data_IF_288725105748
#
_entry.id   IF_288725105748
#
_cell.length_a   1.000
_cell.length_b   1.000
_cell.length_c   1.000
_cell.angle_alpha   90.00
_cell.angle_beta   90.00
_cell.angle_gamma   90.00
#
_symmetry.space_group_name_H-M   'P 1'
#
loop_
_entity.id
_entity.type
_entity.pdbx_description
1 polymer ?
#
# COMPACT_ATOMS: atom_id res chain seq x y z
N UNK A 1 5.79 3.30 9.61
CA UNK A 1 5.66 2.63 8.74
C UNK A 1 5.38 1.22 8.97
N UNK A 2 3.95 0.38 8.91
CA UNK A 2 3.89 -0.97 9.08
C UNK A 2 2.73 -1.36 8.22
N UNK A 3 3.74 -2.01 7.43
CA UNK A 3 2.47 -3.20 5.69
C UNK A 3 3.20 -2.47 4.98
N UNK A 4 4.23 -1.72 5.03
CA UNK A 4 4.94 -1.43 3.26
C UNK A 4 4.59 -2.12 2.24
N UNK A 5 5.14 -3.18 2.59
CA UNK A 5 5.29 -4.28 0.98
C UNK A 5 4.01 -5.02 0.77
N UNK A 6 3.27 -4.74 1.85
CA UNK A 6 1.76 -6.14 1.99
C UNK A 6 1.08 -4.70 0.82
N UNK A 7 1.05 -3.53 1.37
CA UNK A 7 0.56 -2.26 0.66
C UNK A 7 0.79 -1.99 -0.86
N UNK A 8 2.02 -2.07 -0.55
CA UNK A 8 2.67 -1.77 -2.30
C UNK A 8 2.03 -3.29 -3.49
N UNK A 9 1.99 -4.46 -2.63
CA UNK A 9 1.52 -5.75 -3.17
C UNK A 9 0.18 -5.62 -3.91
N UNK A 10 -0.62 -5.24 -2.82
CA UNK A 10 -2.09 -5.12 -3.07
C UNK A 10 -2.04 -3.92 -4.14
N UNK A 11 -1.42 -2.82 -3.75
CA UNK A 11 -1.82 -1.87 -4.97
C UNK A 11 -0.90 -2.34 -6.27
N UNK A 12 0.00 -3.30 -6.81
CA UNK A 12 0.57 -3.16 -7.58
C UNK A 12 -0.48 -4.59 -8.43
N UNK A 13 -0.92 -5.82 -7.79
CA UNK A 13 -1.80 -7.04 -8.35
C UNK A 13 -2.75 -6.21 -8.11
N UNK A 14 -3.33 -4.82 -7.40
CA UNK A 14 -4.68 -4.33 -8.09
C UNK A 14 -4.66 -3.93 -9.70
N UNK A 15 -3.23 -3.23 -9.78
CA UNK A 15 -3.37 -2.62 -11.37
C UNK A 15 -2.90 -3.56 -12.67
N UNK A 16 -2.59 -4.92 -12.05
CA UNK A 16 -2.31 -6.15 -12.94
C UNK A 16 -3.67 -6.11 -13.36
N UNK A 17 -4.97 -6.02 -12.28
CA UNK A 17 -6.15 -6.84 -12.56
C UNK A 17 -6.63 -5.86 -13.28
N UNK A 18 -6.61 -4.25 -12.84
CA UNK A 18 -7.50 -3.27 -13.35
C UNK A 18 -7.44 -2.90 -14.90
N UNK A 19 -6.18 -3.55 -15.25
CA UNK A 19 -5.59 -3.36 -16.82
C UNK A 19 -6.37 -4.05 -17.84
N UNK A 20 -6.86 -5.47 -16.94
CA UNK A 20 -7.56 -6.30 -17.86
C UNK A 20 -9.40 -6.02 -17.66
N UNK A 21 -9.44 -4.92 -16.44
CA UNK A 21 -11.05 -5.02 -16.20
C UNK A 21 -11.64 -3.84 -17.18
N UNK A 22 -12.65 -4.40 -17.89
CA UNK A 22 -13.51 -3.76 -19.40
C UNK A 22 -13.92 -2.43 -18.81
N UNK A 23 -14.05 -2.68 -17.71
CA UNK A 23 -14.99 -1.11 -17.32
C UNK A 23 -13.86 -0.33 -16.55
N UNK A 24 -12.64 -0.56 -16.52
CA UNK A 24 -11.44 0.50 -16.33
C UNK A 24 -11.56 1.81 -16.63
N UNK A 25 -11.51 2.94 -16.69
CA UNK A 25 -11.25 4.09 -16.99
C UNK A 25 -10.08 4.29 -17.94
N UNK A 26 -10.29 4.67 -19.14
CA UNK A 26 -8.76 4.48 -20.11
C UNK A 26 -8.18 5.29 -19.56
N UNK A 27 -8.04 6.65 -19.01
CA UNK A 27 -7.06 7.33 -18.07
C UNK A 27 -6.20 6.48 -17.12
N UNK A 28 -7.61 5.69 -16.05
CA UNK A 28 -7.03 4.94 -15.42
C UNK A 28 -5.75 4.11 -15.58
N UNK A 29 -5.77 3.27 -16.46
CA UNK A 29 -4.97 2.33 -17.31
C UNK A 29 -3.62 3.08 -17.47
N UNK A 30 -3.89 4.42 -18.39
CA UNK A 30 -2.72 5.11 -18.43
C UNK A 30 -1.69 5.28 -17.65
N UNK A 31 -2.36 6.01 -16.50
CA UNK A 31 -1.37 6.70 -15.25
C UNK A 31 -0.66 5.69 -14.42
N UNK A 32 -1.89 4.33 -14.25
CA UNK A 32 -1.57 2.82 -13.53
C UNK A 32 -0.27 2.72 -14.29
N UNK A 33 0.41 2.61 -15.61
CA UNK A 33 1.34 2.19 -16.36
C UNK A 33 2.46 3.62 -16.18
N UNK A 34 2.19 4.67 -16.24
CA UNK A 34 3.17 5.60 -16.53
C UNK A 34 3.75 6.02 -15.20
N UNK A 35 2.77 6.17 -14.51
CA UNK A 35 3.15 6.90 -12.99
C UNK A 35 2.85 6.16 -11.71
N UNK A 36 3.32 4.70 -12.00
CA UNK A 36 3.53 3.52 -10.94
C UNK A 36 3.90 3.58 -9.54
N UNK A 37 5.13 4.45 -9.92
CA UNK A 37 5.88 5.02 -8.68
C UNK A 37 5.26 6.13 -7.81
N UNK A 38 4.88 7.00 -8.60
CA UNK A 38 3.77 7.86 -7.87
C UNK A 38 2.48 7.11 -7.51
N UNK A 39 2.28 6.35 -7.80
CA UNK A 39 1.10 5.46 -6.88
C UNK A 39 1.56 4.80 -5.98
N UNK A 40 2.69 4.02 -5.90
CA UNK A 40 2.82 3.44 -4.91
C UNK A 40 3.17 4.60 -3.67
N UNK A 41 3.79 5.87 -4.12
CA UNK A 41 3.59 6.80 -2.88
C UNK A 41 2.36 7.53 -2.21
N UNK A 42 1.13 6.87 -2.75
CA UNK A 42 -0.19 6.81 -2.61
C UNK A 42 -0.86 5.92 -2.13
N UNK A 43 -0.07 4.18 -1.99
CA UNK A 43 -0.64 3.05 -1.55
C UNK A 43 0.15 3.08 -0.23
N UNK A 44 1.34 3.97 0.25
CA UNK A 44 1.23 4.06 1.74
C UNK A 44 1.59 5.48 2.55
N UNK A 45 0.42 6.67 1.71
CA UNK A 45 -0.30 7.55 2.42
C UNK A 45 -1.09 7.39 3.50
N UNK A 46 -1.15 7.90 4.73
CA UNK A 46 -2.45 7.91 5.71
C UNK A 46 -3.24 8.88 5.46
N UNK A 47 -4.22 8.75 5.97
CA UNK A 47 -5.63 10.05 5.18
C UNK A 47 -6.35 10.23 4.03
N UNK A 48 -6.06 9.23 3.14
CA UNK A 48 -6.67 9.56 1.93
C UNK A 48 -7.94 9.70 1.47
N UNK A 49 -8.64 9.59 3.03
CA UNK A 49 -10.29 9.91 3.00
C UNK A 49 -10.41 11.21 3.28
N UNK A 50 -9.71 12.19 3.61
CA UNK A 50 -10.00 13.07 3.08
C UNK A 50 -9.90 14.52 2.25
N UNK A 51 -9.40 13.74 1.10
CA UNK A 51 -9.12 13.87 -0.37
C UNK A 51 -9.21 13.36 -1.63
N UNK A 52 -8.86 12.02 -1.40
CA UNK A 52 -9.49 10.96 -2.56
C UNK A 52 -10.37 11.71 -3.72
N UNK A 53 -11.86 11.69 -3.41
CA UNK A 53 -12.75 12.22 -4.02
C UNK A 53 -12.75 13.13 -4.77
N UNK A 54 -12.38 14.28 -3.88
CA UNK A 54 -12.26 15.52 -4.13
C UNK A 54 -11.25 16.13 -5.14
N UNK A 55 -9.70 14.83 -5.38
CA UNK A 55 -8.72 15.22 -5.94
C UNK A 55 -9.50 14.29 -7.61
N UNK A 56 -10.02 13.36 -7.65
CA UNK A 56 -10.82 12.99 -8.60
C UNK A 56 -11.46 14.20 -9.34
N UNK A 57 -12.59 14.49 -8.55
CA UNK A 57 -13.59 15.51 -9.22
C UNK A 57 -12.61 16.58 -10.03
N UNK A 58 -11.39 17.18 -9.18
CA UNK A 58 -10.34 18.30 -9.53
C UNK A 58 -10.23 17.64 -10.48
N UNK A 59 -9.73 16.47 -10.70
CA UNK A 59 -8.98 16.32 -12.15
C UNK A 59 -9.73 15.60 -13.17
N UNK A 60 -11.25 15.31 -12.90
CA UNK A 60 -12.25 15.73 -14.03
C UNK A 60 -12.12 16.92 -14.55
N UNK A 61 -12.41 17.71 -13.69
CA UNK A 61 -12.40 19.23 -14.71
C UNK A 61 -11.43 19.87 -14.92
N UNK A 62 -10.07 19.27 -14.60
CA UNK A 62 -8.67 19.77 -15.67
C UNK A 62 -8.31 19.22 -16.81
N UNK A 63 -9.09 17.72 -16.78
CA UNK A 63 -8.83 16.73 -18.02
C UNK A 63 -9.54 17.69 -19.13
N UNK A 64 -11.07 18.33 -18.99
CA UNK A 64 -11.75 18.62 -19.79
C UNK A 64 -11.47 20.26 -19.94
N UNK A 65 -10.15 20.85 -19.70
CA UNK A 65 -9.74 21.73 -20.64
C UNK A 65 -8.88 21.97 -21.97
N UNK A 66 -8.76 23.07 -22.45
CA UNK A 66 -8.02 22.73 -23.14
C UNK A 66 -6.65 22.76 -23.06
N UNK A 67 -5.90 23.03 -21.86
CA UNK A 67 -4.80 23.27 -21.17
C UNK A 67 -4.94 22.48 -19.84
N UNK A 68 -4.76 21.31 -19.71
CA UNK A 68 -5.02 20.80 -18.66
C UNK A 68 -3.67 21.08 -17.48
N UNK A 69 -3.72 20.60 -15.95
CA UNK A 69 -2.74 20.79 -15.34
C UNK A 69 -1.74 20.31 -15.56
N UNK A 70 -0.84 20.09 -15.75
CA UNK A 70 0.48 18.69 -16.21
C UNK A 70 1.02 17.71 -15.33
N UNK A 71 0.11 17.94 -13.62
CA UNK A 71 0.18 17.24 -12.52
C UNK A 71 -1.21 16.74 -12.51
N UNK A 72 -1.70 17.00 -12.86
CA UNK A 72 -3.73 15.94 -13.35
C UNK A 72 -3.27 14.35 -13.26
N UNK A 73 -2.24 14.09 -14.44
CA UNK A 73 -2.42 12.43 -14.06
C UNK A 73 -1.72 12.06 -12.84
N UNK A 74 -0.58 12.59 -12.46
CA UNK A 74 0.38 12.26 -11.28
C UNK A 74 -0.64 12.40 -10.42
N UNK A 75 -1.36 13.25 -10.26
CA UNK A 75 -2.12 13.58 -8.82
C UNK A 75 -3.27 12.48 -8.41
N UNK A 76 -3.63 11.96 -10.02
CA UNK A 76 -4.72 10.99 -10.04
C UNK A 76 -4.07 9.48 -9.79
N UNK A 77 -2.75 9.03 -10.02
CA UNK A 77 -2.05 8.04 -9.53
C UNK A 77 -1.74 7.99 -8.13
N UNK A 78 -1.18 9.28 -7.75
CA UNK A 78 -1.03 9.41 -6.11
C UNK A 78 -2.46 8.92 -5.54
N UNK A 79 -3.93 9.44 -5.77
CA UNK A 79 -5.06 8.63 -5.35
C UNK A 79 -5.31 7.80 -5.67
N UNK A 80 -5.13 7.02 -6.58
CA UNK A 80 -5.80 5.50 -7.36
C UNK A 80 -4.50 4.84 -6.16
N UNK A 81 -3.72 4.91 -5.99
CA UNK A 81 -2.67 4.23 -4.61
C UNK A 81 -3.35 4.40 -3.66
N UNK A 82 -3.48 5.47 -3.50
CA UNK A 82 -4.21 6.25 -1.85
C UNK A 82 -5.57 5.16 -1.51
N UNK A 83 -6.58 5.19 -2.93
CA UNK A 83 -7.68 3.90 -3.03
C UNK A 83 -7.10 2.75 -2.58
N UNK A 84 -6.22 2.31 -2.94
CA UNK A 84 -5.81 0.48 -2.98
C UNK A 84 -5.12 0.58 -1.28
N UNK A 85 -4.20 1.54 -0.85
CA UNK A 85 -4.27 2.02 0.21
C UNK A 85 -5.41 1.61 1.47
N UNK A 86 -6.24 2.16 1.39
CA UNK A 86 -7.68 2.19 1.95
C UNK A 86 -8.07 0.59 1.77
N UNK A 87 -8.17 0.22 0.90
CA UNK A 87 -8.49 -1.35 0.52
C UNK A 87 -7.59 -1.73 1.84
N UNK A 88 -6.58 -2.22 1.58
CA UNK A 88 -5.43 -2.57 2.23
C UNK A 88 -5.48 -2.95 4.01
N UNK A 89 -5.61 -1.46 4.06
CA UNK A 89 -5.81 -1.23 5.51
C UNK A 89 -7.44 -1.52 6.04
N UNK A 90 -8.56 -1.77 5.33
CA UNK A 90 -9.56 -2.31 5.90
C UNK A 90 -9.62 -3.69 6.39
N UNK A 91 -8.61 -4.32 5.60
CA UNK A 91 -8.53 -5.85 5.52
C UNK A 91 -7.57 -6.90 6.08
N UNK A 92 -6.36 -6.02 6.38
CA UNK A 92 -5.02 -6.42 7.34
C UNK A 92 -5.23 -5.81 8.33
N UNK A 93 -5.33 -4.37 8.33
CA UNK A 93 -5.76 -3.89 10.23
C UNK A 93 -6.32 -4.55 11.58
N UNK A 94 -7.52 -5.13 10.84
CA UNK A 94 -7.96 -5.97 12.19
C UNK A 94 -6.57 -7.41 12.36
N UNK A 95 -6.74 -7.50 11.49
CA UNK A 95 -5.38 -8.92 11.96
C UNK A 95 -4.30 -8.36 12.90
N UNK A 96 -3.49 -6.93 12.74
CA UNK A 96 -2.82 -6.26 13.51
C UNK A 96 -3.45 -5.98 15.01
N UNK A 97 -4.37 -5.54 14.87
CA UNK A 97 -5.32 -5.06 15.98
C UNK A 97 -5.97 -6.03 17.18
N UNK A 98 -5.62 -7.44 16.48
CA UNK A 98 -5.51 -8.73 17.79
C UNK A 98 -4.81 -8.98 18.60
N UNK A 99 -3.61 -8.61 18.63
CA UNK A 99 -2.39 -8.29 19.28
C UNK A 99 -1.62 -6.97 19.42
N UNK A 100 -2.70 -6.15 19.42
CA UNK A 100 -2.56 -5.16 20.12
C UNK A 100 -2.67 -3.35 19.37
N UNK A 101 -2.23 -2.09 19.36
CA UNK A 101 -2.10 -1.49 18.25
C UNK A 101 -0.76 -1.24 17.90
N UNK A 102 0.52 -2.29 18.80
CA UNK A 102 1.79 -1.56 18.36
C UNK A 102 2.44 -0.71 19.22
N UNK A 103 2.96 -1.37 19.72
CA UNK A 103 4.22 0.21 20.07
C UNK A 103 4.44 0.98 18.83
N UNK A 104 4.35 2.09 18.95
CA UNK A 104 5.48 2.70 18.29
C UNK A 104 7.10 2.83 18.85
N UNK A 105 7.30 2.55 19.95
CA UNK A 105 8.71 2.19 20.39
C UNK A 105 9.71 1.50 19.66
N UNK A 106 9.16 0.45 18.91
CA UNK A 106 9.84 -0.46 18.27
C UNK A 106 10.42 -1.33 19.21
N UNK A 107 9.97 -1.68 19.47
CA UNK A 107 10.08 -3.00 20.34
C UNK A 107 10.36 -4.69 20.17
N UNK A 108 11.73 -4.58 19.59
CA UNK A 108 11.17 -6.27 19.54
C UNK A 108 11.01 -7.11 20.14
N UNK A 109 9.85 -8.30 19.88
CA UNK A 109 9.23 -8.80 20.52
C UNK A 109 7.50 -8.39 20.56
N UNK A 110 7.13 -7.45 19.98
CA UNK A 110 5.88 -6.51 20.12
C UNK A 110 5.21 -7.57 19.07
N UNK A 111 3.83 -8.23 19.41
CA UNK A 111 3.37 -9.26 18.44
C UNK A 111 2.24 -8.78 17.40
N UNK A 112 2.17 -6.88 17.64
CA UNK A 112 1.16 -6.51 16.72
C UNK A 112 2.39 -6.01 15.35
N UNK A 113 3.99 -5.54 15.79
CA UNK A 113 4.75 -4.92 14.57
C UNK A 113 4.83 -6.41 14.17
N UNK A 114 5.71 -7.55 14.58
CA UNK A 114 5.51 -8.90 14.32
C UNK A 114 4.97 -9.50 13.21
N UNK A 115 3.89 -9.30 13.65
CA UNK A 115 2.69 -9.62 12.64
C UNK A 115 2.31 -9.25 11.02
N UNK A 116 2.58 -7.72 11.36
CA UNK A 116 2.94 -7.06 10.31
C UNK A 116 4.17 -7.26 9.11
N UNK A 117 5.21 -7.39 9.61
CA UNK A 117 6.62 -7.26 9.60
C UNK A 117 6.14 -9.52 8.64
N UNK A 118 5.86 -10.19 9.23
CA UNK A 118 5.12 -11.27 8.40
C UNK A 118 4.45 -11.04 7.43
N UNK A 119 3.59 -10.16 7.70
CA UNK A 119 2.67 -10.03 6.06
C UNK A 119 3.29 -9.32 5.46
N UNK A 120 3.91 -8.33 5.52
CA UNK A 120 5.56 -7.67 4.01
C UNK A 120 6.12 -8.64 3.77
N UNK A 121 6.82 -9.71 4.59
CA UNK A 121 7.60 -10.63 4.13
C UNK A 121 7.15 -11.28 3.41
N UNK A 122 5.99 -11.80 3.53
CA UNK A 122 5.25 -13.04 2.57
C UNK A 122 4.77 -12.24 1.43
N UNK A 123 4.24 -11.26 1.22
CA UNK A 123 4.53 -10.41 0.23
C UNK A 123 5.97 -10.08 -0.53
N UNK A 124 6.55 -9.93 -0.11
CA UNK A 124 8.04 -9.90 0.05
C UNK A 124 8.44 -10.86 -1.09
N UNK A 125 8.33 -11.90 -0.75
CA UNK A 125 8.25 -13.15 -1.15
C UNK A 125 7.77 -13.70 -2.64
N UNK A 126 6.08 -13.58 -2.40
CA UNK A 126 5.06 -13.76 -3.17
C UNK A 126 4.70 -12.93 -4.45
N UNK A 127 4.92 -11.40 -3.97
CA UNK A 127 5.01 -10.91 -5.07
C UNK A 127 6.26 -9.92 -6.05
N UNK A 128 7.20 -9.70 -4.91
CA UNK A 128 8.28 -9.15 -5.73
C UNK A 128 9.32 -10.21 -5.94
N UNK A 129 9.43 -11.42 -5.66
CA UNK A 129 10.05 -12.79 -5.73
C UNK A 129 11.65 -12.57 -4.76
N UNK A 130 11.30 -12.20 -3.72
CA UNK A 130 12.21 -11.76 -3.01
C UNK A 130 12.99 -10.69 -3.25
N UNK A 131 12.72 -9.61 -4.65
CA UNK A 131 13.87 -8.64 -4.64
C UNK A 131 14.39 -9.48 -6.74
N UNK A 132 14.19 -10.78 -6.68
CA UNK A 132 14.47 -11.32 -7.51
C UNK A 132 14.21 -11.15 -9.13
N UNK A 133 14.54 -11.40 -10.05
CA UNK A 133 14.29 -10.84 -11.64
C UNK A 133 12.74 -9.81 -12.19
N UNK A 134 12.38 -9.91 -13.34
CA UNK A 134 11.66 -9.15 -13.29
C UNK A 134 10.43 -8.15 -12.86
N UNK A 135 10.22 -9.27 -11.86
CA UNK A 135 8.62 -8.56 -10.63
C UNK A 135 9.35 -8.60 -9.36
N UNK A 136 10.89 -8.18 -9.27
CA UNK A 136 11.70 -7.49 -8.20
C UNK A 136 11.43 -5.99 -8.00
N UNK A 137 10.91 -5.34 -8.72
CA UNK A 137 10.71 -3.54 -8.65
C UNK A 137 9.35 -3.01 -8.32
N UNK A 138 9.67 -2.65 -6.69
CA UNK A 138 11.03 -1.40 -6.50
C UNK A 138 12.05 -2.30 -5.74
N UNK A 139 12.18 -3.89 -5.23
CA UNK A 139 12.78 -4.42 -4.22
C UNK A 139 13.94 -4.75 -5.12
N UNK A 140 15.05 -4.96 -4.43
CA UNK A 140 16.60 -5.48 -4.46
C UNK A 140 16.47 -6.90 -3.65
N UNK A 141 17.33 -7.81 -4.24
CA UNK A 141 17.71 -8.85 -3.68
C UNK A 141 18.46 -9.17 -2.44
N UNK A 142 19.26 -7.99 -2.11
CA UNK A 142 19.38 -7.65 -0.86
C UNK A 142 18.92 -6.68 0.20
N UNK A 143 17.36 -6.28 0.24
CA UNK A 143 16.71 -4.67 0.84
C UNK A 143 16.90 -5.45 2.22
N UNK A 144 16.52 -7.18 2.39
CA UNK A 144 16.53 -7.68 3.72
C UNK A 144 17.39 -8.40 4.20
N UNK A 145 18.71 -8.41 3.36
CA UNK A 145 19.94 -9.09 3.96
C UNK A 145 20.07 -8.58 5.55
N UNK A 146 20.45 -7.63 6.07
CA UNK A 146 20.72 -6.87 7.19
C UNK A 146 22.19 -6.55 7.03
N UNK A 147 22.82 -6.35 7.72
CA UNK A 147 24.41 -5.95 7.74
C UNK A 147 25.04 -7.32 7.72
N UNK A 148 25.99 -7.35 6.95
CA UNK A 148 26.96 -8.64 6.74
C UNK A 148 27.91 -8.54 7.75
N UNK A 149 28.53 -7.36 7.73
CA UNK A 149 29.80 -6.73 8.56
C UNK A 149 29.34 -5.72 9.60
N UNK A 150 30.28 -5.07 10.51
CA UNK A 150 29.89 -4.27 11.12
C UNK A 150 30.16 -2.50 10.56
N UNK A 151 30.85 -3.00 9.41
CA UNK A 151 31.04 -2.25 8.81
C UNK A 151 30.16 -1.72 7.55
N UNK A 152 29.19 -2.10 7.20
CA UNK A 152 27.95 -2.16 6.82
C UNK A 152 26.72 -1.91 7.93
N UNK A 153 27.02 -2.09 8.91
CA UNK A 153 26.22 -1.76 9.93
C UNK A 153 25.90 0.08 10.66
N UNK A 154 27.76 0.30 10.13
CA UNK A 154 27.89 1.95 10.49
C UNK A 154 27.79 2.33 9.00
N UNK A 155 27.52 1.94 8.35
CA UNK A 155 27.41 2.69 6.43
C UNK A 155 25.71 3.13 6.51
N UNK A 156 24.90 2.10 6.90
CA UNK A 156 23.73 1.71 7.16
C UNK A 156 23.45 3.26 8.01
N UNK A 157 23.63 3.71 9.76
CA UNK A 157 23.41 4.58 10.66
C UNK A 157 23.98 5.64 9.49
N UNK A 158 24.97 6.20 8.92
CA UNK A 158 25.21 7.18 8.52
C UNK A 158 24.53 7.51 7.67
N UNK A 159 23.79 6.23 6.25
CA UNK A 159 22.72 6.99 5.31
C UNK A 159 21.24 6.75 6.13
N UNK A 160 20.98 6.19 7.02
CA UNK A 160 19.96 6.86 7.64
C UNK A 160 20.27 8.49 8.43
N UNK A 161 20.85 8.64 8.66
CA UNK A 161 21.79 10.20 9.47
C UNK A 161 21.09 11.26 8.26
N UNK A 162 22.12 10.76 6.96
CA UNK A 162 22.02 11.54 5.85
C UNK A 162 20.39 11.99 5.50
N UNK A 163 20.19 10.80 5.08
CA UNK A 163 18.45 10.80 4.66
C UNK A 163 17.54 11.51 5.79
N UNK A 164 17.55 11.50 6.70
CA UNK A 164 17.24 12.59 7.82
C UNK A 164 17.43 14.02 7.83
N UNK A 165 18.20 14.28 7.35
CA UNK A 165 18.97 15.46 7.20
C UNK A 165 18.61 16.25 5.85
N UNK A 166 18.18 15.30 4.88
CA UNK A 166 17.74 15.60 3.15
C UNK A 166 16.35 15.78 3.45
N UNK A 167 15.32 14.88 4.43
CA UNK A 167 14.34 14.75 4.33
C UNK A 167 13.36 16.63 5.50
N UNK A 168 14.71 16.35 5.99
CA UNK A 168 14.13 17.92 6.83
C UNK A 168 14.42 18.99 6.13
N UNK A 169 15.97 18.96 5.24
CA UNK A 169 16.36 20.32 4.36
C UNK A 169 14.95 20.88 3.47
N UNK A 170 14.38 19.73 2.78
CA UNK A 170 13.05 19.29 1.94
C UNK A 170 12.04 19.64 2.24
N UNK A 171 11.88 20.24 3.57
CA UNK A 171 10.66 20.10 4.49
C UNK A 171 10.28 22.20 3.98
N UNK A 172 8.51 21.79 4.03
CA UNK A 172 8.29 23.23 3.06
C UNK A 172 7.54 24.02 4.69
N UNK A 173 7.84 23.15 5.65
CA UNK A 173 6.86 23.80 6.77
C UNK A 173 7.38 25.08 7.49
N UNK A 174 7.31 26.06 7.37
CA UNK A 174 7.80 27.29 7.68
C UNK A 174 7.92 27.25 9.56
N UNK A 175 9.13 27.64 9.96
CA UNK A 175 9.78 27.44 11.25
C UNK A 175 8.84 28.93 11.50
N UNK A 176 8.13 28.79 13.08
CA UNK A 176 7.59 30.02 13.91
C UNK A 176 8.69 30.46 14.37
N UNK A 177 8.83 32.13 13.97
CA UNK A 177 9.96 32.78 14.24
C UNK A 177 9.71 33.53 15.59
N UNK A 178 8.77 33.32 16.22
CA UNK A 178 7.79 33.84 17.77
C UNK A 178 8.28 33.01 18.98
N UNK A 179 8.07 31.42 18.34
CA UNK A 179 8.03 30.31 18.76
C UNK A 179 9.30 29.12 18.55
N UNK A 180 10.22 29.45 18.74
CA UNK A 180 11.21 28.75 17.61
C UNK A 180 11.18 27.23 18.82
N UNK A 181 10.90 27.01 19.78
CA UNK A 181 11.45 25.98 20.34
C UNK A 181 10.06 24.97 20.40
N UNK A 182 8.74 25.31 20.09
CA UNK A 182 7.27 25.09 20.62
C UNK A 182 7.42 24.74 19.17
N UNK A 183 7.66 25.58 17.93
CA UNK A 183 7.78 24.64 16.90
C UNK A 183 8.68 23.56 16.21
N UNK A 184 9.72 23.62 16.88
CA UNK A 184 10.79 22.33 16.42
C UNK A 184 10.07 21.42 17.97
N UNK A 185 9.33 21.11 18.60
CA UNK A 185 8.73 20.96 19.64
C UNK A 185 7.72 19.77 19.08
N UNK A 186 7.00 20.85 18.32
CA UNK A 186 5.94 20.15 17.70
C UNK A 186 5.98 19.39 16.05
N UNK A 187 7.22 19.85 15.67
CA UNK A 187 7.73 19.24 13.88
C UNK A 187 8.47 17.98 14.52
N UNK A 188 9.34 17.56 15.65
CA UNK A 188 9.97 16.66 16.18
C UNK A 188 9.24 15.86 16.62
N UNK A 189 7.76 15.95 16.93
CA UNK A 189 6.71 15.02 17.61
C UNK A 189 5.51 14.43 16.25
N UNK A 190 5.92 15.53 15.35
CA UNK A 190 5.19 14.70 13.97
C UNK A 190 5.91 14.70 12.76
N UNK A 191 7.45 14.18 13.27
CA UNK A 191 7.96 13.35 12.50
C UNK A 191 7.73 12.01 12.50
N UNK A 192 7.48 11.02 11.70
CA UNK A 192 6.80 10.14 11.57
C UNK A 192 8.16 9.22 11.72
N UNK A 193 8.58 8.42 12.99
CA UNK A 193 9.02 7.91 13.73
C UNK A 193 8.70 6.04 12.74
N UNK A 194 10.08 5.49 12.59
CA UNK A 194 9.96 4.09 11.81
C UNK A 194 10.35 3.30 13.07
N UNK A 195 9.13 3.24 13.72
CA UNK A 195 9.46 2.25 14.66
C UNK A 195 9.71 0.32 14.02
N UNK A 196 10.09 0.06 12.84
CA UNK A 196 10.20 -0.95 12.33
C UNK A 196 11.79 -0.80 12.18
N UNK A 197 12.96 -1.86 12.69
CA UNK A 197 14.02 -2.03 11.91
C UNK A 197 14.12 -2.61 10.72
N UNK A 198 14.24 -2.37 10.15
CA UNK A 198 15.29 -3.39 8.92
C UNK A 198 16.29 -4.47 9.73
N UNK A 199 16.63 -4.59 10.28
CA UNK A 199 17.10 -5.90 11.72
C UNK A 199 16.16 -6.51 12.00
N UNK A 200 14.97 -6.11 12.71
CA UNK A 200 13.51 -7.00 12.65
C UNK A 200 13.37 -7.78 11.58
N UNK A 201 13.12 -7.13 10.62
CA UNK A 201 12.87 -7.96 8.87
C UNK A 201 13.97 -8.64 8.73
N UNK A 202 15.26 -8.23 8.90
CA UNK A 202 16.21 -9.33 8.66
C UNK A 202 16.04 -10.65 9.50
N UNK A 203 16.20 -10.11 10.66
CA UNK A 203 15.64 -11.82 11.53
C UNK A 203 14.61 -12.65 10.93
N UNK A 204 13.53 -12.02 11.04
CA UNK A 204 11.99 -12.70 10.85
C UNK A 204 12.34 -13.40 9.23
N UNK A 205 12.75 -13.03 8.55
CA UNK A 205 13.11 -13.17 6.96
C UNK A 205 14.30 -14.62 7.27
N UNK A 206 15.47 -14.46 7.91
CA UNK A 206 16.26 -15.40 7.87
C UNK A 206 16.00 -16.75 8.88
N UNK A 207 14.64 -16.26 9.96
CA UNK A 207 14.42 -17.38 11.17
C UNK A 207 13.49 -18.14 10.29
N UNK A 208 12.12 -17.56 9.65
CA UNK A 208 11.09 -17.58 9.07
C UNK A 208 10.38 -18.98 9.94
N UNK A 209 10.02 -18.62 10.95
CA UNK A 209 9.12 -19.44 12.08
C UNK A 209 7.87 -19.80 12.02
N UNK A 210 7.71 -21.33 11.71
CA UNK A 210 6.61 -22.04 11.31
C UNK A 210 5.35 -21.96 12.12
N UNK A 211 5.77 -21.45 13.57
CA UNK A 211 4.79 -20.97 14.62
C UNK A 211 4.24 -19.52 14.45
N UNK A 212 5.29 -18.56 14.19
CA UNK A 212 4.88 -17.20 13.84
C UNK A 212 4.55 -17.27 12.50
N UNK A 213 4.87 -18.26 11.56
CA UNK A 213 3.68 -17.99 10.20
C UNK A 213 2.31 -18.22 10.05
N UNK A 214 2.16 -19.80 11.26
CA UNK A 214 0.71 -20.41 11.01
C UNK A 214 0.01 -19.25 12.27
N UNK A 215 0.53 -18.62 12.94
CA UNK A 215 -0.01 -17.70 14.30
C UNK A 215 -0.57 -16.49 13.47
N UNK A 216 0.62 -15.84 12.55
CA UNK A 216 0.25 -14.44 11.81
C UNK A 216 -0.59 -14.62 10.61
N UNK A 217 -0.06 -15.42 9.95
CA UNK A 217 -0.11 -15.66 8.36
C UNK A 217 -1.26 -16.59 8.25
N UNK A 218 -1.30 -18.07 8.77
CA UNK A 218 -2.47 -18.98 8.05
C UNK A 218 -3.30 -18.89 9.12
N UNK A 219 -3.87 -18.76 9.95
CA UNK A 219 -4.35 -18.55 11.26
C UNK A 219 -5.45 -17.54 10.95
N UNK A 220 -4.97 -16.62 10.48
CA UNK A 220 -5.08 -14.89 10.20
C UNK A 220 -5.93 -14.99 8.23
N UNK A 221 -5.87 -16.12 7.80
CA UNK A 221 -6.31 -16.59 6.63
C UNK A 221 -5.83 -15.29 5.57
N UNK A 222 -4.67 -14.53 6.47
CA UNK A 222 -3.92 -13.28 5.08
C UNK A 222 -3.93 -13.28 4.10
N UNK A 223 -3.14 -14.74 3.49
CA UNK A 223 -3.31 -14.78 2.05
C UNK A 223 -2.91 -16.57 1.73
N UNK A 224 -3.84 -16.77 0.77
CA UNK A 224 -4.10 -17.97 0.29
C UNK A 224 -3.48 -17.87 -1.42
N UNK A 225 -2.80 -18.81 -2.23
CA UNK A 225 -2.37 -19.06 -3.45
C UNK A 225 -3.46 -19.42 -4.33
N UNK A 226 -4.53 -20.41 -4.07
CA UNK A 226 -5.00 -20.78 -4.48
C UNK A 226 -6.38 -19.86 -4.87
N UNK A 227 -6.66 -18.22 -4.42
CA UNK A 227 -7.37 -17.73 -4.50
C UNK A 227 -7.76 -16.75 -5.78
N UNK A 228 -8.86 -16.87 -6.80
CA UNK A 228 -8.97 -16.65 -7.90
C UNK A 228 -8.16 -15.81 -8.51
N UNK A 229 -8.55 -14.69 -7.68
CA UNK A 229 -7.91 -13.22 -8.34
C UNK A 229 -6.22 -13.18 -8.05
N UNK A 230 -5.96 -14.13 -6.83
CA UNK A 230 -4.67 -13.81 -6.22
C UNK A 230 -3.47 -14.56 -7.92
N UNK A 231 -4.37 -15.94 -8.31
CA UNK A 231 -3.57 -16.36 -9.38
C UNK A 231 -3.32 -16.50 -10.15
N UNK A 232 -5.16 -14.95 -10.91
CA UNK A 232 -4.95 -13.72 -12.27
C UNK A 232 -4.05 -12.76 -12.09
N UNK A 233 -3.35 -12.40 -10.80
CA UNK A 233 -2.29 -11.10 -10.63
C UNK A 233 -1.30 -11.93 -11.01
N UNK A 234 -0.91 -13.17 -10.43
CA UNK A 234 0.11 -13.82 -10.50
C UNK A 234 0.54 -14.42 -12.07
N UNK A 235 -0.69 -14.81 -12.96
CA UNK A 235 -0.43 -15.25 -14.30
C UNK A 235 -0.17 -14.05 -14.94
N UNK A 236 -0.51 -12.81 -14.66
CA UNK A 236 -0.23 -11.38 -15.53
C UNK A 236 1.21 -10.86 -15.11
N UNK A 237 1.44 -11.35 -13.96
CA UNK A 237 2.89 -11.01 -13.64
C UNK A 237 3.99 -11.73 -13.91
N UNK A 238 3.97 -12.95 -14.37
CA UNK A 238 4.58 -13.76 -15.06
C UNK A 238 4.34 -13.50 -16.73
N UNK A 239 3.82 -12.57 -17.26
CA UNK A 239 3.71 -12.47 -18.06
C UNK A 239 2.38 -13.56 -19.08
N UNK A 240 2.01 -14.74 -18.67
CA UNK A 240 1.03 -15.33 -19.08
C UNK A 240 -0.31 -14.17 -19.41
N UNK A 241 -1.02 -14.71 -20.52
CA UNK A 241 -2.41 -14.41 -20.93
C UNK A 241 -3.19 -14.86 -19.70
N UNK A 242 -4.20 -13.93 -19.17
CA UNK A 242 -5.61 -13.86 -18.31
C UNK A 242 -6.73 -12.88 -19.71
N UNK A 243 -7.60 -13.95 -19.28
CA UNK A 243 -8.58 -13.32 -20.14
C UNK A 243 -9.51 -12.14 -19.22
N UNK A 244 -10.06 -11.37 -20.11
CA UNK A 244 -10.78 -10.52 -18.95
C UNK A 244 -12.33 -10.95 -17.85
N UNK A 245 -12.45 -12.04 -18.69
CA UNK A 245 -13.25 -12.93 -18.25
C UNK A 245 -13.17 -13.32 -16.56
N UNK A 246 -11.94 -14.16 -16.88
CA UNK A 246 -11.29 -15.01 -15.54
C UNK A 246 -10.85 -13.76 -14.16
N UNK A 247 -10.68 -12.49 -14.65
CA UNK A 247 -10.89 -11.63 -13.54
C UNK A 247 -12.84 -10.91 -13.26
N UNK A 248 -13.33 -10.95 -14.03
CA UNK A 248 -14.95 -10.74 -13.72
C UNK A 248 -15.47 -11.78 -12.69
N UNK A 249 -15.07 -12.90 -13.44
CA UNK A 249 -15.33 -14.40 -12.81
C UNK A 249 -14.53 -14.24 -11.08
N UNK A 250 -13.62 -14.11 -10.69
CA UNK A 250 -13.10 -14.44 -9.68
C UNK A 250 -13.54 -13.14 -8.55
N UNK A 251 -13.70 -11.90 -9.24
CA UNK A 251 -13.79 -10.56 -8.62
C UNK A 251 -15.60 -10.84 -8.21
N UNK A 252 -16.21 -11.08 -8.95
CA UNK A 252 -17.56 -11.80 -8.67
C UNK A 252 -17.56 -13.54 -7.44
N UNK A 253 -16.80 -14.19 -7.43
CA UNK A 253 -16.51 -14.89 -6.60
C UNK A 253 -16.08 -14.75 -5.51
N UNK A 254 -15.64 -13.90 -5.38
CA UNK A 254 -14.59 -13.19 -4.20
C UNK A 254 -15.60 -13.03 -2.97
N UNK A 255 -15.88 -14.22 -1.69
CA UNK A 255 -16.64 -13.40 -0.71
C UNK A 255 -15.61 -13.54 0.88
N UNK A 256 -16.09 -13.23 1.98
CA UNK A 256 -15.58 -13.78 3.31
C UNK A 256 -14.70 -15.04 3.24
N UNK A 257 -14.85 -15.92 2.82
CA UNK A 257 -14.18 -16.99 2.91
C UNK A 257 -12.94 -17.39 2.25
N UNK A 258 -12.17 -16.15 1.26
CA UNK A 258 -11.35 -15.89 0.45
C UNK A 258 -10.67 -15.29 1.83
N UNK A 259 -8.83 -15.22 1.08
CA UNK A 259 -7.84 -15.09 1.90
C UNK A 259 -7.88 -13.21 1.83
N UNK A 260 -8.09 -12.68 3.39
CA UNK A 260 -8.38 -11.21 3.86
C UNK A 260 -7.24 -10.20 2.39
N UNK A 261 -6.15 -10.76 1.86
CA UNK A 261 -5.34 -10.18 0.46
C UNK A 261 -6.35 -10.29 -0.52
N UNK A 262 -7.09 -11.04 -0.69
CA UNK A 262 -7.76 -11.52 -2.47
C UNK A 262 -8.95 -10.88 -2.19
N UNK A 263 -9.42 -10.74 -0.41
CA UNK A 263 -11.08 -9.27 -0.39
C UNK A 263 -10.18 -8.07 -0.56
N UNK A 264 -8.98 -7.47 -0.23
CA UNK A 264 -8.53 -6.47 -0.41
C UNK A 264 -8.05 -5.70 -1.74
N UNK A 265 -7.62 -6.87 -2.48
CA UNK A 265 -8.05 -6.59 -4.19
C UNK A 265 -9.30 -6.46 -4.81
N UNK A 266 -10.37 -7.11 -4.60
CA UNK A 266 -11.45 -7.31 -4.54
C UNK A 266 -12.35 -5.51 -4.21
N UNK A 267 -12.15 -5.23 -3.14
CA UNK A 267 -12.48 -4.16 -2.61
C UNK A 267 -11.76 -2.56 -2.97
N UNK A 268 -10.04 -3.05 -3.82
CA UNK A 268 -9.65 -2.37 -4.00
C UNK A 268 -10.01 -1.66 -5.70
N UNK A 269 -10.65 -3.24 -6.19
CA UNK A 269 -11.08 -3.13 -7.57
C UNK A 269 -12.42 -2.21 -7.89
N UNK A 270 -13.02 -2.38 -6.13
CA UNK A 270 -14.43 -1.68 -6.08
C UNK A 270 -14.29 -0.12 -6.24
N UNK A 271 -13.06 0.39 -5.47
CA UNK A 271 -12.98 1.48 -5.33
C UNK A 271 -12.50 2.36 -6.75
N UNK A 272 -11.85 1.60 -7.51
CA UNK A 272 -11.24 1.74 -8.33
C UNK A 272 -12.46 1.91 -9.49
N UNK A 273 -12.81 1.19 -9.95
CA UNK A 273 -14.25 1.63 -10.28
C UNK A 273 -15.44 2.29 -9.84
N UNK A 274 -15.70 2.97 -9.01
CA UNK A 274 -16.63 3.67 -8.46
C UNK A 274 -15.58 5.48 -8.72
N UNK A 275 -14.02 5.21 -8.73
CA UNK A 275 -13.43 6.23 -8.92
C UNK A 275 -13.44 6.54 -10.13
N UNK A 276 -13.51 5.47 -11.51
CA UNK A 276 -13.96 5.94 -12.59
C UNK A 276 -15.20 6.46 -13.31
N UNK A 277 -16.20 5.73 -12.36
CA UNK A 277 -17.88 6.63 -12.50
C UNK A 277 -18.00 8.02 -11.96
N UNK A 278 -17.22 8.18 -11.12
CA UNK A 278 -16.67 9.81 -10.40
C UNK A 278 -16.03 10.44 -11.22
N UNK A 279 -14.75 9.96 -12.10
CA UNK A 279 -14.10 10.98 -13.00
C UNK A 279 -14.93 10.69 -14.96
N UNK A 280 -16.07 10.24 -14.79
CA UNK A 280 -16.88 10.33 -16.04
C UNK A 280 -17.73 11.12 -15.56
N UNK A 281 -18.15 11.69 -14.25
CA UNK A 281 -19.17 11.97 -13.85
C UNK A 281 -20.59 11.37 -13.81
N UNK A 282 -20.84 9.88 -13.90
CA UNK A 282 -22.02 9.44 -13.71
C UNK A 282 -21.88 9.45 -11.98
N UNK A 283 -21.23 9.78 -11.01
CA UNK A 283 -21.80 9.85 -9.74
C UNK A 283 -20.84 11.27 -9.09
N UNK A 284 -21.75 11.54 -8.15
CA UNK A 284 -21.51 13.07 -7.22
C UNK A 284 -19.88 12.46 -6.26
N UNK A 285 -19.05 13.51 -5.35
CA UNK A 285 -18.59 13.27 -4.71
C UNK A 285 -18.86 12.48 -3.30
N UNK A 286 -19.56 13.35 -3.02
CA UNK A 286 -20.68 12.44 -2.01
C UNK A 286 -21.11 11.22 -1.66
N UNK A 287 -21.47 10.45 -3.72
CA UNK A 287 -21.65 9.01 -3.69
C UNK A 287 -20.39 8.16 -3.53
N UNK A 288 -19.41 8.93 -4.49
CA UNK A 288 -17.81 8.41 -4.57
C UNK A 288 -17.09 8.72 -2.61
N UNK A 289 -17.15 9.20 -2.06
CA UNK A 289 -17.03 9.28 -0.44
C UNK A 289 -18.03 7.80 0.05
N UNK A 290 -19.55 7.52 -0.10
CA UNK A 290 -19.55 6.48 0.08
C UNK A 290 -19.01 4.92 -0.11
N UNK A 291 -18.52 5.68 -1.36
CA UNK A 291 -18.42 3.97 -2.31
C UNK A 291 -16.97 3.19 -2.00
N UNK A 292 -15.98 4.51 -1.34
CA UNK A 292 -14.75 4.41 -1.20
C UNK A 292 -14.70 4.42 0.79
N UNK A 293 -16.42 3.78 1.32
CA UNK A 293 -15.65 4.23 2.64
C UNK A 293 -15.43 5.07 3.55
N UNK A 294 -15.62 5.85 3.21
CA UNK A 294 -14.83 7.36 3.94
C UNK A 294 -15.80 7.30 5.21
N UNK A 295 -14.61 7.43 5.90
CA UNK A 295 -15.67 7.54 7.37
C UNK A 295 -16.84 6.30 8.17
N UNK A 296 -16.52 5.37 7.40
CA UNK A 296 -16.67 4.35 7.57
C UNK A 296 -15.85 3.26 8.51
N UNK A 297 -15.67 2.87 9.97
CA UNK A 297 -15.09 2.32 10.67
C UNK A 297 -14.83 0.80 10.21
N UNK A 298 -13.29 0.78 10.38
CA UNK A 298 -12.29 -0.74 9.84
C UNK A 298 -13.42 -2.04 10.16
N UNK A 299 -13.28 -2.61 9.47
CA UNK A 299 -14.60 -4.28 9.37
C UNK A 299 -13.52 -5.06 10.46
N UNK A 300 -14.68 -5.49 11.81
CA UNK A 300 -13.92 -6.63 12.51
C UNK A 300 -13.58 -7.86 12.13
N UNK A 301 -12.87 -8.47 12.78
CA UNK A 301 -12.00 -9.53 12.56
C UNK A 301 -13.44 -10.78 12.44
N UNK A 302 -14.51 -10.72 12.80
CA UNK A 302 -15.60 -11.68 12.79
C UNK A 302 -16.29 -11.94 10.96
N UNK A 303 -15.92 -10.25 10.32
CA UNK A 303 -16.77 -10.28 9.24
C UNK A 303 -15.55 -10.28 8.01
#
# INVERSE_FOLDING_TARGET
MSDHIAHLGICDDTFRLALLHPQMHPTFQEVMVRHRDIAHMGAVTRTADLWSAEVIDWARQQLALPQPDALAPQKLAFVLGSLTHRAADRLTKPITRCWGRGDDSGQAGDPANESKIMQDLLVFKEVYASGHGPMADPFTPGVLAGPQSEADARAEEVFRVLLRRALIAMHTIAPDSGDIHGWLTAFLKRLQTFPKSLHQYAQLAAEWDQAKVKKYLIDQNFHCRDDALIRCARHVQRGSTVRPEQVLEALAATDKTHSRYARALAKAMEYLLAAGRLLRGEIGVQEAKRLFDVGVPELSIQE
#
